data_IF_859735516431
#
_entry.id   IF_859735516431
#
_cell.length_a   1.000
_cell.length_b   1.000
_cell.length_c   1.000
_cell.angle_alpha   90.00
_cell.angle_beta   90.00
_cell.angle_gamma   90.00
#
_symmetry.space_group_name_H-M   'P 1'
#
loop_
_entity.id
_entity.type
_entity.pdbx_description
1 polymer ?
#
# COMPACT_ATOMS: atom_id res chain seq x y z
N UNK A 1 19.13 26.53 28.02
CA UNK A 1 18.01 25.14 28.29
C UNK A 1 17.32 25.36 26.46
N UNK A 2 18.13 24.65 25.86
CA UNK A 2 18.14 24.70 24.21
C UNK A 2 15.89 24.38 24.03
N UNK A 3 15.39 25.05 23.67
CA UNK A 3 13.50 25.11 23.36
C UNK A 3 13.35 23.85 22.02
N UNK A 4 14.43 23.22 21.41
CA UNK A 4 14.29 22.64 19.82
C UNK A 4 13.87 21.17 20.03
N UNK A 5 13.33 20.96 21.32
CA UNK A 5 12.62 19.33 21.19
C UNK A 5 11.97 19.15 22.78
N UNK A 6 11.12 20.06 23.25
CA UNK A 6 10.56 20.01 24.17
C UNK A 6 9.92 19.04 24.30
N UNK A 7 8.78 18.47 23.84
CA UNK A 7 7.68 17.64 23.43
C UNK A 7 8.66 16.19 23.03
N UNK A 8 9.82 16.50 22.37
CA UNK A 8 10.32 14.89 22.24
C UNK A 8 10.93 14.46 23.21
N UNK A 9 11.75 15.08 23.61
CA UNK A 9 12.07 15.20 25.15
C UNK A 9 11.26 14.34 26.20
N UNK A 10 10.33 14.75 26.58
CA UNK A 10 9.60 14.37 27.20
C UNK A 10 8.79 13.07 27.03
N UNK A 11 8.64 12.63 25.63
CA UNK A 11 7.62 11.46 25.28
C UNK A 11 9.46 10.64 25.99
N UNK A 12 10.23 11.00 26.10
CA UNK A 12 11.22 10.18 26.42
C UNK A 12 11.41 9.99 27.99
N UNK A 13 10.85 10.40 28.62
CA UNK A 13 10.63 10.74 30.06
C UNK A 13 9.70 9.74 30.76
N UNK A 14 9.76 8.47 30.91
CA UNK A 14 9.40 7.41 31.44
C UNK A 14 8.28 7.63 32.72
N UNK A 15 7.11 7.87 32.71
CA UNK A 15 6.39 7.94 33.98
C UNK A 15 4.99 7.22 34.07
N UNK A 16 3.73 7.43 33.56
CA UNK A 16 2.84 6.92 34.48
C UNK A 16 2.35 5.95 32.65
N UNK A 17 1.00 5.25 32.36
CA UNK A 17 1.09 4.92 31.22
C UNK A 17 1.22 5.57 30.40
N UNK A 18 1.92 6.55 29.27
CA UNK A 18 1.88 6.77 28.23
C UNK A 18 2.17 6.86 27.05
N UNK A 19 2.31 7.49 25.48
CA UNK A 19 2.36 7.12 24.51
C UNK A 19 4.39 6.34 24.62
N UNK A 20 5.04 6.48 25.45
CA UNK A 20 6.56 5.72 26.02
C UNK A 20 5.77 4.31 26.17
N UNK A 21 4.97 3.72 26.48
CA UNK A 21 4.62 2.47 26.53
C UNK A 21 4.47 1.81 25.79
N UNK A 22 4.25 2.33 24.70
CA UNK A 22 4.21 1.55 23.35
C UNK A 22 5.59 1.39 22.94
N UNK A 23 5.67 0.16 22.18
CA UNK A 23 6.96 -0.42 22.08
C UNK A 23 7.48 -0.21 21.21
N UNK A 24 7.17 0.77 20.48
CA UNK A 24 7.73 1.16 19.30
C UNK A 24 6.57 1.87 18.23
N UNK A 25 6.54 3.15 18.62
CA UNK A 25 5.78 4.05 18.00
C UNK A 25 6.44 5.35 17.22
N UNK A 26 5.37 5.82 16.11
CA UNK A 26 5.99 6.43 15.34
C UNK A 26 5.19 7.51 15.77
N UNK A 27 5.47 9.08 16.22
CA UNK A 27 4.45 10.09 16.84
C UNK A 27 4.82 11.54 15.61
N UNK A 28 4.29 11.97 15.27
CA UNK A 28 4.28 13.42 14.71
C UNK A 28 3.36 14.43 14.90
N UNK A 29 3.65 15.45 15.65
CA UNK A 29 3.11 16.65 16.18
C UNK A 29 3.28 17.93 15.08
N UNK A 30 1.84 18.88 14.94
CA UNK A 30 1.80 20.06 14.23
C UNK A 30 2.48 20.99 14.23
N UNK A 31 3.27 21.11 15.82
CA UNK A 31 3.86 22.21 16.28
C UNK A 31 4.47 21.47 18.04
N UNK A 32 5.19 22.40 18.29
CA UNK A 32 6.30 22.33 19.72
C UNK A 32 5.06 22.61 20.60
N UNK A 33 5.63 21.86 21.75
CA UNK A 33 5.18 21.59 22.77
C UNK A 33 4.51 23.15 23.33
N UNK A 34 4.76 24.64 23.16
CA UNK A 34 5.13 25.80 23.48
C UNK A 34 4.14 26.35 22.08
N UNK A 35 3.75 25.79 21.24
CA UNK A 35 3.56 26.64 19.51
C UNK A 35 1.68 26.45 19.43
N UNK A 36 1.43 27.27 18.58
CA UNK A 36 0.07 26.86 17.93
C UNK A 36 0.21 26.16 16.93
N UNK A 37 -0.80 25.46 16.84
CA UNK A 37 -1.13 24.25 15.32
C UNK A 37 -1.93 25.70 14.56
N UNK A 38 -1.25 26.57 13.21
CA UNK A 38 -2.53 27.15 12.80
C UNK A 38 -3.26 26.43 11.59
N UNK A 39 -4.74 26.87 11.63
CA UNK A 39 -5.17 27.02 10.33
C UNK A 39 -5.16 28.23 8.98
N UNK A 40 -5.20 27.71 8.35
CA UNK A 40 -5.03 28.79 6.80
C UNK A 40 -6.24 28.63 5.71
N UNK A 41 -6.94 29.67 5.64
CA UNK A 41 -7.99 29.73 4.89
C UNK A 41 -7.75 29.23 3.53
N UNK A 42 -6.99 29.93 2.94
CA UNK A 42 -6.22 29.50 1.86
C UNK A 42 -5.89 28.11 1.46
N UNK A 43 -5.27 27.42 2.43
CA UNK A 43 -4.79 26.10 2.57
C UNK A 43 -5.69 25.12 2.76
N UNK A 44 -7.25 25.69 3.23
CA UNK A 44 -8.27 24.83 3.78
C UNK A 44 -8.21 23.52 4.55
N UNK A 45 -7.12 23.54 5.18
CA UNK A 45 -6.36 22.98 6.17
C UNK A 45 -5.53 23.48 7.31
N UNK A 46 -5.24 23.17 8.53
CA UNK A 46 -4.08 23.15 9.06
C UNK A 46 -2.94 23.38 8.16
N UNK A 47 -1.95 24.15 8.81
CA UNK A 47 -0.92 24.68 8.24
C UNK A 47 -0.55 23.12 7.63
N UNK A 48 -0.03 22.08 8.88
CA UNK A 48 0.62 20.88 9.22
C UNK A 48 0.36 19.65 8.18
N UNK A 49 -1.66 20.20 8.01
CA UNK A 49 -1.93 18.76 7.67
C UNK A 49 -2.35 18.91 6.26
N UNK A 50 -2.52 20.32 5.84
CA UNK A 50 -1.84 20.26 4.32
C UNK A 50 -0.46 19.88 4.10
N UNK A 51 0.20 20.34 4.15
CA UNK A 51 1.57 19.57 3.92
C UNK A 51 1.83 17.91 4.38
N UNK A 52 1.50 17.63 5.47
CA UNK A 52 1.23 16.22 5.43
C UNK A 52 0.49 15.18 4.42
N UNK A 53 -0.41 15.76 3.80
CA UNK A 53 -1.19 15.51 2.60
C UNK A 53 -0.71 15.67 1.63
N UNK A 54 0.03 16.82 1.30
CA UNK A 54 1.10 17.02 -0.18
C UNK A 54 2.29 15.86 0.12
N UNK A 55 2.78 15.95 1.26
CA UNK A 55 4.28 14.63 1.64
C UNK A 55 3.51 13.28 1.75
N UNK A 56 2.17 12.91 1.61
CA UNK A 56 2.03 11.37 1.26
C UNK A 56 1.87 11.24 -0.39
N UNK A 57 1.93 12.12 -0.95
CA UNK A 57 1.68 12.21 -2.53
C UNK A 57 3.30 12.77 -3.22
N UNK A 58 4.37 13.09 -2.34
CA UNK A 58 5.31 13.82 -3.17
C UNK A 58 6.61 13.43 -2.16
N UNK A 59 6.35 12.77 -0.93
CA UNK A 59 7.68 12.79 0.37
C UNK A 59 8.15 11.22 0.01
N UNK A 60 8.53 11.11 -1.47
CA UNK A 60 8.80 9.91 -1.51
C UNK A 60 10.28 9.80 -1.92
N UNK A 61 11.17 9.99 -1.15
CA UNK A 61 12.72 10.38 -1.27
C UNK A 61 13.77 9.49 -1.18
N UNK A 62 13.53 8.19 -1.23
CA UNK A 62 13.95 7.05 -1.43
C UNK A 62 13.56 6.30 -2.88
N UNK A 63 12.89 7.08 -3.66
CA UNK A 63 11.96 6.12 -4.67
C UNK A 63 11.20 4.64 -5.02
N UNK A 64 11.65 4.79 -3.84
CA UNK A 64 10.50 2.84 -2.94
C UNK A 64 8.76 2.68 -3.63
N UNK A 65 8.41 3.55 -3.98
CA UNK A 65 7.11 3.68 -3.88
C UNK A 65 6.19 4.00 -2.87
N UNK A 66 7.17 4.09 -1.74
CA UNK A 66 6.12 4.02 0.00
C UNK A 66 6.19 5.41 0.63
N UNK A 67 5.98 6.16 0.97
CA UNK A 67 5.86 7.21 1.62
C UNK A 67 5.76 6.78 3.47
N UNK A 68 7.49 6.62 3.72
CA UNK A 68 7.08 6.31 5.03
C UNK A 68 6.99 7.63 5.61
N UNK A 69 6.50 7.73 7.17
CA UNK A 69 6.28 8.65 7.61
C UNK A 69 7.67 9.53 8.29
N UNK A 70 8.80 9.32 8.06
CA UNK A 70 10.23 9.79 8.19
C UNK A 70 10.22 10.65 6.80
N UNK A 71 10.29 9.99 5.58
CA UNK A 71 9.81 10.68 4.35
C UNK A 71 9.29 11.83 4.36
N UNK A 72 8.25 11.41 4.92
CA UNK A 72 6.94 12.70 4.70
C UNK A 72 7.22 13.63 6.00
N UNK A 73 7.75 12.82 6.95
CA UNK A 73 8.29 14.64 7.83
C UNK A 73 8.90 14.82 7.26
N UNK A 74 9.86 14.52 6.65
CA UNK A 74 11.33 15.53 5.87
C UNK A 74 11.12 16.68 4.80
N UNK A 75 9.99 15.85 4.04
CA UNK A 75 9.26 16.67 3.26
C UNK A 75 8.05 17.67 3.99
N UNK A 76 7.33 17.75 4.55
CA UNK A 76 6.87 18.72 5.24
C UNK A 76 7.40 19.74 6.05
N UNK A 77 7.96 19.57 7.19
CA UNK A 77 8.80 20.05 7.56
C UNK A 77 9.50 21.78 7.57
N UNK A 78 10.09 21.68 7.10
CA UNK A 78 10.86 22.66 5.94
C UNK A 78 9.27 24.14 5.27
N UNK A 79 8.24 23.14 4.81
CA UNK A 79 7.38 23.59 4.48
C UNK A 79 6.54 24.29 4.99
N UNK A 80 6.26 23.16 6.51
CA UNK A 80 5.73 24.56 7.66
C UNK A 80 6.06 25.38 8.26
N UNK A 81 7.42 25.27 8.13
CA UNK A 81 7.92 26.16 9.25
C UNK A 81 8.48 27.64 7.81
N UNK A 82 8.59 27.39 6.81
CA UNK A 82 8.78 28.42 5.74
C UNK A 82 7.36 29.21 5.28
N UNK A 83 6.00 28.22 5.90
CA UNK A 83 4.45 29.21 6.03
C UNK A 83 4.71 30.12 6.95
N UNK A 84 4.93 28.80 8.06
CA UNK A 84 4.49 29.76 9.25
C UNK A 84 6.06 29.78 10.68
N UNK A 85 6.42 30.92 10.40
CA UNK A 85 8.02 30.27 11.05
C UNK A 85 7.49 30.45 12.79
N UNK A 86 6.47 30.58 13.38
CA UNK A 86 6.39 30.09 14.91
C UNK A 86 5.58 28.98 14.93
N UNK A 87 5.84 27.83 14.07
CA UNK A 87 5.14 26.26 13.84
C UNK A 87 5.89 25.56 13.54
N UNK A 88 6.78 24.68 14.38
CA UNK A 88 7.93 23.64 14.34
C UNK A 88 7.30 22.51 14.50
N UNK A 89 6.77 21.15 13.55
CA UNK A 89 6.45 20.51 13.50
C UNK A 89 7.36 19.42 14.60
N UNK A 90 6.64 18.10 15.30
CA UNK A 90 7.78 17.45 16.24
C UNK A 90 7.88 16.35 15.74
N UNK A 91 8.95 15.46 15.75
CA UNK A 91 8.76 14.06 15.32
C UNK A 91 9.43 13.11 16.25
N UNK A 92 8.51 11.58 17.16
CA UNK A 92 9.55 10.95 17.84
C UNK A 92 9.35 9.63 16.94
N UNK A 93 10.48 9.42 16.60
CA UNK A 93 10.58 7.78 15.98
C UNK A 93 11.07 7.10 16.89
N UNK A 94 9.99 6.11 17.52
CA UNK A 94 10.54 5.09 18.03
C UNK A 94 10.63 3.64 17.58
N UNK A 95 9.96 4.13 15.88
CA UNK A 95 9.84 2.45 14.91
C UNK A 95 10.90 2.36 14.72
N UNK A 96 11.33 0.38 14.63
CA UNK A 96 12.54 0.36 13.81
C UNK A 96 12.62 0.53 12.51
N UNK A 97 13.34 1.00 11.70
CA UNK A 97 13.17 1.60 10.30
C UNK A 97 12.46 2.40 9.33
N UNK A 98 11.65 2.64 8.66
CA UNK A 98 10.68 3.39 8.11
C UNK A 98 9.38 3.14 8.58
N UNK A 99 8.67 3.87 8.96
CA UNK A 99 7.34 4.13 9.67
C UNK A 99 6.24 3.96 8.58
N UNK A 100 5.25 3.34 8.44
CA UNK A 100 4.65 2.87 7.38
C UNK A 100 3.39 4.01 7.89
N UNK A 101 3.02 5.16 7.33
CA UNK A 101 2.07 5.94 7.54
C UNK A 101 0.80 5.88 6.44
N UNK A 102 0.70 4.95 5.50
CA UNK A 102 -0.29 4.67 4.08
C UNK A 102 0.04 3.62 3.79
N UNK A 103 -0.70 2.34 4.64
CA UNK A 103 -0.98 0.61 3.57
C UNK A 103 -2.13 1.32 2.81
N UNK A 104 -1.08 1.59 1.53
CA UNK A 104 -2.05 1.29 0.53
C UNK A 104 -1.91 -0.09 0.12
N UNK A 105 -2.92 -1.02 1.12
CA UNK A 105 -3.68 -1.80 0.59
C UNK A 105 -3.91 -1.45 -1.01
N UNK A 106 -3.51 -2.25 -2.14
CA UNK A 106 -3.94 -2.12 -3.43
C UNK A 106 -5.53 -2.44 -3.14
N UNK A 107 -6.92 -1.51 -3.51
CA UNK A 107 -8.11 -2.17 -3.08
C UNK A 107 -8.27 -3.73 -3.77
N UNK A 108 -8.77 -4.66 -2.35
CA UNK A 108 -8.54 -6.29 -3.01
C UNK A 108 -9.59 -6.17 -4.61
N UNK A 109 -9.11 -6.27 -5.59
CA UNK A 109 -9.61 -6.45 -6.75
C UNK A 109 -10.10 -7.61 -6.71
N UNK A 110 -11.35 -8.32 -6.55
CA UNK A 110 -11.89 -9.12 -6.19
C UNK A 110 -11.55 -10.57 -6.86
N UNK A 111 -10.29 -10.97 -7.18
CA UNK A 111 -9.59 -11.87 -8.02
C UNK A 111 -10.78 -12.95 -8.01
N UNK A 112 -10.42 -14.01 -9.04
CA UNK A 112 -11.08 -15.01 -9.73
C UNK A 112 -10.26 -16.46 -7.81
N UNK A 113 -11.29 -16.55 -7.23
CA UNK A 113 -10.90 -17.88 -6.10
C UNK A 113 -10.59 -18.50 -6.88
N UNK A 114 -8.98 -18.72 -6.72
CA UNK A 114 -8.84 -20.59 -7.27
C UNK A 114 -8.77 -21.17 -6.62
N UNK A 115 -9.75 -22.43 -6.14
CA UNK A 115 -9.64 -22.89 -4.82
C UNK A 115 -8.77 -24.43 -5.37
N UNK A 116 -8.79 -24.76 -6.60
CA UNK A 116 -7.65 -25.72 -7.04
C UNK A 116 -6.91 -25.46 -8.27
N UNK A 117 -5.69 -26.06 -8.81
CA UNK A 117 -5.17 -26.19 -10.14
C UNK A 117 -4.42 -27.57 -10.32
N UNK A 118 -4.35 -28.20 -11.35
CA UNK A 118 -4.11 -29.57 -11.58
C UNK A 118 -3.71 -29.60 -13.35
N UNK A 119 -2.15 -30.16 -12.96
CA UNK A 119 -1.83 -29.91 -14.36
C UNK A 119 -0.89 -31.68 -14.08
N UNK A 120 -2.41 -33.07 -14.70
CA UNK A 120 -1.71 -34.23 -14.64
C UNK A 120 -0.94 -34.16 -15.33
N UNK A 121 0.56 -35.02 -15.63
CA UNK A 121 1.19 -35.54 -16.97
C UNK A 121 0.89 -35.59 -18.02
N UNK A 122 0.90 -34.99 -19.28
CA UNK A 122 0.19 -35.41 -20.54
C UNK A 122 -1.22 -35.34 -20.44
N UNK A 123 -1.74 -34.49 -19.95
CA UNK A 123 -2.99 -34.14 -19.62
C UNK A 123 -3.57 -32.76 -19.65
N UNK A 124 -4.50 -32.67 -19.60
CA UNK A 124 -5.24 -31.59 -19.05
C UNK A 124 -5.33 -30.52 -18.58
N UNK A 125 -4.89 -29.45 -18.12
CA UNK A 125 -4.54 -28.24 -17.34
C UNK A 125 -5.99 -27.95 -16.83
N UNK A 126 -6.01 -27.49 -15.46
CA UNK A 126 -7.28 -27.34 -14.94
C UNK A 126 -7.66 -26.53 -13.70
N UNK A 127 -8.00 -25.43 -13.79
CA UNK A 127 -8.70 -24.46 -13.25
C UNK A 127 -9.94 -24.45 -12.52
N UNK A 128 -9.72 -24.42 -10.83
CA UNK A 128 -10.96 -24.91 -10.16
C UNK A 128 -11.33 -23.23 -9.54
N UNK A 129 -12.45 -22.59 -9.88
CA UNK A 129 -13.23 -21.26 -9.63
C UNK A 129 -14.24 -21.35 -8.69
N UNK A 130 -14.32 -20.46 -7.68
CA UNK A 130 -15.21 -20.27 -6.99
C UNK A 130 -15.84 -19.02 -7.98
N UNK A 131 -16.68 -19.46 -8.56
CA UNK A 131 -17.15 -17.84 -9.06
C UNK A 131 -18.68 -16.91 -9.21
N UNK A 132 -18.99 -16.38 -9.66
CA UNK A 132 -19.81 -15.16 -9.36
C UNK A 132 -20.86 -15.44 -10.11
N UNK A 133 -22.18 -15.36 -10.02
CA UNK A 133 -23.14 -15.67 -10.89
C UNK A 133 -23.56 -14.62 -12.06
N UNK A 134 -23.24 -14.53 -13.14
CA UNK A 134 -22.78 -13.65 -14.52
C UNK A 134 -22.04 -12.84 -14.57
N UNK A 135 -20.90 -13.72 -14.03
CA UNK A 135 -19.64 -13.13 -14.00
C UNK A 135 -18.64 -13.70 -14.84
N UNK A 136 -18.17 -13.21 -16.13
CA UNK A 136 -17.46 -14.00 -17.29
C UNK A 136 -15.95 -14.57 -16.66
N UNK A 137 -14.91 -16.10 -16.94
CA UNK A 137 -13.82 -15.94 -16.53
C UNK A 137 -12.95 -16.41 -17.65
N UNK A 138 -11.71 -15.97 -17.74
CA UNK A 138 -10.87 -17.01 -18.76
C UNK A 138 -9.75 -17.46 -18.09
N UNK A 139 -9.35 -18.72 -18.41
CA UNK A 139 -8.05 -19.18 -18.30
C UNK A 139 -7.09 -18.90 -19.53
N UNK A 140 -6.32 -18.17 -19.17
CA UNK A 140 -5.07 -17.69 -20.51
C UNK A 140 -3.82 -18.85 -19.69
N UNK A 141 -2.75 -18.45 -20.97
CA UNK A 141 -1.53 -19.30 -20.67
C UNK A 141 -0.48 -18.05 -21.06
N UNK A 142 0.49 -18.30 -21.07
CA UNK A 142 2.35 -17.52 -21.89
C UNK A 142 3.15 -19.02 -21.41
N UNK A 143 4.07 -18.55 -22.59
CA UNK A 143 5.34 -19.55 -22.66
C UNK A 143 6.48 -18.78 -22.03
N UNK A 144 5.92 -17.12 -21.60
CA UNK A 144 7.65 -16.49 -21.88
C UNK A 144 6.97 -15.30 -20.92
N UNK A 145 7.06 -15.73 -19.03
CA UNK A 145 6.72 -14.47 -18.45
C UNK A 145 7.92 -13.22 -18.68
N UNK A 146 8.80 -13.25 -19.38
CA UNK A 146 9.66 -12.66 -19.62
C UNK A 146 9.72 -11.57 -20.46
N UNK A 147 8.83 -11.86 -21.90
CA UNK A 147 8.65 -10.81 -22.85
C UNK A 147 8.22 -9.72 -22.53
N UNK A 148 8.28 -8.40 -22.81
CA UNK A 148 7.96 -7.06 -22.69
C UNK A 148 7.03 -6.80 -23.96
N UNK A 149 5.70 -6.43 -23.95
CA UNK A 149 4.65 -7.09 -23.25
C UNK A 149 4.52 -8.45 -23.18
N UNK A 150 4.17 -8.78 -22.09
CA UNK A 150 3.65 -10.52 -21.91
C UNK A 150 2.66 -11.00 -22.57
N UNK A 151 2.81 -11.54 -23.98
CA UNK A 151 1.55 -12.06 -24.53
C UNK A 151 0.94 -13.21 -23.94
N UNK A 152 -0.32 -13.17 -23.43
CA UNK A 152 -1.07 -14.21 -23.09
C UNK A 152 -2.00 -14.70 -23.93
N UNK A 153 -2.45 -15.99 -23.45
CA UNK A 153 -3.39 -16.44 -25.08
C UNK A 153 -4.41 -17.57 -24.19
N UNK A 154 -5.19 -17.02 -25.08
CA UNK A 154 -6.58 -17.53 -24.04
C UNK A 154 -6.59 -19.38 -24.40
N UNK A 155 -6.58 -20.01 -23.21
CA UNK A 155 -6.82 -21.69 -23.51
C UNK A 155 -8.47 -21.48 -23.11
N UNK A 156 -9.57 -21.30 -22.13
CA UNK A 156 -10.84 -21.26 -21.88
C UNK A 156 -11.47 -20.07 -21.40
N UNK A 157 -12.53 -20.27 -21.54
CA UNK A 157 -14.15 -19.00 -20.74
C UNK A 157 -14.70 -20.20 -20.14
N UNK A 158 -15.19 -19.23 -19.56
CA UNK A 158 -16.74 -19.93 -18.67
C UNK A 158 -17.55 -18.66 -17.84
N UNK A 159 -18.55 -18.78 -17.94
CA UNK A 159 -19.64 -18.25 -17.44
C UNK A 159 -19.47 -18.30 -15.83
N UNK A 160 -19.96 -17.69 -14.81
CA UNK A 160 -20.25 -18.06 -13.63
C UNK A 160 -21.46 -18.04 -13.78
N UNK A 161 -21.39 -19.11 -12.29
CA UNK A 161 -22.60 -20.13 -11.87
C UNK A 161 -23.32 -19.53 -10.57
N UNK A 162 -22.20 -18.87 -9.72
CA UNK A 162 -22.35 -18.63 -8.20
C UNK A 162 -21.97 -19.46 -7.59
N UNK A 163 -21.10 -20.72 -8.38
CA UNK A 163 -20.41 -22.20 -7.15
C UNK A 163 -19.70 -21.95 -7.85
N UNK A 164 -18.88 -23.56 -7.77
CA UNK A 164 -17.78 -23.65 -8.36
C UNK A 164 -17.55 -24.37 -10.13
N UNK A 165 -16.59 -23.39 -11.26
CA UNK A 165 -16.63 -23.93 -12.35
C UNK A 165 -14.94 -24.39 -12.48
N UNK A 166 -14.96 -24.91 -13.51
CA UNK A 166 -13.36 -25.70 -14.14
C UNK A 166 -13.42 -24.62 -15.31
N UNK A 167 -12.26 -24.46 -15.63
CA UNK A 167 -11.54 -23.91 -16.80
C UNK A 167 -10.54 -24.65 -17.26
N UNK A 168 -10.33 -25.24 -18.12
CA UNK A 168 -9.15 -26.54 -19.32
C UNK A 168 -8.71 -26.16 -20.34
N UNK A 169 -7.30 -25.93 -20.09
CA UNK A 169 -6.33 -26.12 -20.93
C UNK A 169 -6.00 -27.68 -21.36
N UNK A 170 -7.06 -28.08 -22.99
CA UNK A 170 -7.28 -28.74 -23.25
C UNK A 170 -6.21 -29.89 -24.27
N UNK A 171 -5.36 -29.28 -24.48
CA UNK A 171 -4.12 -29.36 -25.62
C UNK A 171 -2.82 -28.44 -24.83
N UNK A 172 -2.47 -28.87 -23.61
CA UNK A 172 -0.83 -28.69 -23.25
C UNK A 172 0.66 -28.75 -24.04
N UNK A 173 0.54 -28.39 -25.26
CA UNK A 173 1.41 -29.08 -26.63
C UNK A 173 3.00 -28.28 -25.50
N UNK A 174 3.20 -27.41 -25.00
CA UNK A 174 4.69 -26.68 -24.87
C UNK A 174 5.22 -27.51 -23.63
N UNK A 175 6.70 -27.21 -23.71
CA UNK A 175 7.21 -27.67 -22.38
C UNK A 175 7.22 -27.46 -21.13
N UNK A 176 6.74 -25.87 -21.62
CA UNK A 176 6.23 -25.02 -20.15
C UNK A 176 5.03 -24.21 -20.35
N UNK A 177 4.47 -24.24 -19.62
CA UNK A 177 3.20 -22.83 -19.43
C UNK A 177 2.78 -22.38 -17.92
N UNK A 178 2.47 -21.04 -18.05
CA UNK A 178 2.40 -20.40 -17.03
C UNK A 178 1.03 -19.75 -17.29
N UNK A 179 0.16 -20.04 -16.09
CA UNK A 179 -1.67 -20.16 -16.18
C UNK A 179 -1.81 -18.44 -15.54
N UNK A 180 -2.93 -18.02 -15.53
CA UNK A 180 -3.41 -16.96 -15.02
C UNK A 180 -5.00 -17.48 -15.13
N UNK A 181 -5.82 -16.93 -14.37
CA UNK A 181 -7.49 -16.73 -14.34
C UNK A 181 -7.70 -15.46 -14.30
N UNK A 182 -8.39 -14.58 -15.39
CA UNK A 182 -8.89 -13.20 -15.04
C UNK A 182 -10.41 -13.16 -15.23
N UNK A 183 -11.09 -12.29 -14.41
CA UNK A 183 -12.57 -11.50 -14.71
C UNK A 183 -12.52 -11.06 -15.99
N UNK A 184 -13.56 -11.33 -17.02
CA UNK A 184 -13.69 -10.91 -18.11
C UNK A 184 -14.78 -9.15 -18.11
N UNK A 185 -14.65 -8.17 -18.30
CA UNK A 185 -14.89 -7.31 -18.37
C UNK A 185 -16.92 -6.89 -18.72
#
# INVERSE_FOLDING_TARGET
MDAVNGFADDLRRKGRRDANDLLSPYISTAADDDEYSYEDDALQHGVYTYYLLEALTNGDSNEDGWFAGEETFDYLYPLVVSFESTQHPQEYDGWPGLANIVTWDAPVVDGPDITGFSVPAGATAAARVTSVLGQDYALQYTTNLKANPVEWTEADTGAGTGGEIILEDSTPSDDMRFYRVIILP
#
